data_IF_156701015944
#
_entry.id   IF_156701015944
#
_cell.length_a   1.000
_cell.length_b   1.000
_cell.length_c   1.000
_cell.angle_alpha   90.00
_cell.angle_beta   90.00
_cell.angle_gamma   90.00
#
_symmetry.space_group_name_H-M   'P 1'
#
loop_
_entity.id
_entity.type
_entity.pdbx_description
1 polymer ?
#
# COMPACT_ATOMS: atom_id res chain seq x y z
N UNK A 1 7.21 -33.95 38.09
CA UNK A 1 6.52 -32.35 37.47
C UNK A 1 6.43 -32.05 36.30
N UNK A 2 5.39 -32.87 35.25
CA UNK A 2 5.78 -32.51 33.79
C UNK A 2 4.98 -30.71 33.57
N UNK A 3 6.54 -30.18 33.24
CA UNK A 3 5.65 -28.43 33.11
C UNK A 3 5.86 -28.66 31.04
N UNK A 4 4.05 -28.72 30.93
CA UNK A 4 3.55 -28.38 29.63
C UNK A 4 3.27 -27.30 29.23
N UNK A 5 4.72 -26.66 28.77
CA UNK A 5 4.99 -25.85 27.91
C UNK A 5 3.81 -25.23 26.90
N UNK A 6 2.28 -24.67 27.26
CA UNK A 6 1.70 -24.42 25.96
C UNK A 6 2.30 -23.61 25.10
N UNK A 7 2.89 -24.11 23.97
CA UNK A 7 3.13 -22.91 23.07
C UNK A 7 1.78 -22.40 22.25
N UNK A 8 1.44 -21.91 22.74
CA UNK A 8 0.41 -21.10 22.19
C UNK A 8 0.68 -20.32 20.52
N UNK A 9 0.70 -20.68 19.54
CA UNK A 9 1.14 -19.83 18.24
C UNK A 9 0.12 -19.17 18.23
N UNK A 10 1.01 -17.90 18.77
CA UNK A 10 0.93 -16.08 18.30
C UNK A 10 0.38 -16.49 16.20
N UNK A 11 -0.68 -16.61 16.13
CA UNK A 11 -0.93 -16.68 14.94
C UNK A 11 -0.71 -14.58 14.51
N UNK A 12 0.20 -14.71 14.05
CA UNK A 12 0.45 -13.10 13.56
C UNK A 12 -0.82 -13.06 12.49
N UNK A 13 -2.05 -12.73 12.86
CA UNK A 13 -2.86 -12.35 11.82
C UNK A 13 -2.20 -11.12 10.84
N UNK A 14 -1.77 -11.04 9.75
CA UNK A 14 -1.86 -9.79 8.95
C UNK A 14 -3.36 -9.54 9.51
N UNK A 15 -2.90 -7.75 9.70
CA UNK A 15 -3.92 -6.90 10.06
C UNK A 15 -4.83 -6.00 9.18
N UNK A 16 -5.59 -5.80 8.66
CA UNK A 16 -6.85 -5.17 8.67
C UNK A 16 -6.23 -3.75 8.60
N UNK A 17 -5.95 -2.71 7.73
CA UNK A 17 -5.33 -1.62 7.49
C UNK A 17 -6.20 -0.20 7.69
N UNK A 18 -6.11 0.86 8.79
CA UNK A 18 -7.31 1.58 8.73
C UNK A 18 -6.30 2.65 8.75
N UNK A 19 -6.39 3.59 8.54
CA UNK A 19 -6.40 4.86 8.23
C UNK A 19 -7.61 6.17 8.55
N UNK A 20 -7.36 7.13 8.71
CA UNK A 20 -8.03 8.60 9.45
C UNK A 20 -9.64 8.38 9.06
N UNK A 21 -9.69 8.02 7.41
CA UNK A 21 -10.85 7.73 7.08
C UNK A 21 -10.87 7.36 6.13
N UNK A 22 -10.67 6.21 6.21
CA UNK A 22 -10.31 4.62 5.25
C UNK A 22 -10.05 3.49 5.89
N UNK A 23 -10.72 2.34 5.61
CA UNK A 23 -10.52 1.34 5.98
C UNK A 23 -9.93 0.27 4.49
N UNK A 24 -9.24 -0.49 4.55
CA UNK A 24 -8.68 -1.45 3.75
C UNK A 24 -9.01 -3.20 4.26
N UNK A 25 -9.75 -4.09 3.36
CA UNK A 25 -10.03 -4.80 3.98
C UNK A 25 -9.35 -6.19 3.27
N UNK A 26 -8.83 -7.06 3.16
CA UNK A 26 -8.31 -8.07 2.27
C UNK A 26 -9.09 -9.47 2.63
N UNK A 27 -9.19 -10.62 2.15
CA UNK A 27 -9.69 -12.17 2.41
C UNK A 27 -8.92 -12.30 3.55
N UNK A 28 -7.90 -12.37 4.11
CA UNK A 28 -7.31 -12.51 4.76
C UNK A 28 -7.64 -11.85 6.65
N UNK A 29 -8.66 -10.63 6.08
CA UNK A 29 -9.34 -10.06 7.31
C UNK A 29 -10.37 -10.64 7.93
N UNK A 30 -11.22 -11.84 7.20
CA UNK A 30 -12.09 -12.71 7.72
C UNK A 30 -11.99 -13.58 8.53
N UNK A 31 -13.01 -13.48 9.93
CA UNK A 31 -12.92 -13.80 10.47
C UNK A 31 -13.94 -15.28 10.48
N UNK A 32 -14.18 -16.46 10.90
CA UNK A 32 -15.14 -17.71 11.02
C UNK A 32 -16.15 -17.01 11.94
N UNK A 33 -17.13 -17.17 12.10
CA UNK A 33 -18.07 -16.06 13.15
C UNK A 33 -19.10 -16.64 12.63
N UNK A 34 -20.29 -17.86 13.61
CA UNK A 34 -21.64 -17.87 13.22
C UNK A 34 -21.60 -18.50 12.21
N UNK A 35 -21.09 -19.69 12.28
CA UNK A 35 -20.59 -19.83 10.29
C UNK A 35 -20.47 -19.65 8.92
N UNK A 36 -20.14 -18.16 8.93
CA UNK A 36 -20.00 -17.65 7.66
C UNK A 36 -18.21 -16.91 8.51
N UNK A 37 -17.40 -16.20 7.43
CA UNK A 37 -16.79 -15.84 6.91
C UNK A 37 -17.42 -14.37 6.70
N UNK A 38 -16.55 -13.42 7.95
CA UNK A 38 -17.06 -12.20 8.20
C UNK A 38 -15.90 -10.99 8.76
N UNK A 39 -15.80 -9.82 7.50
CA UNK A 39 -15.19 -8.67 8.53
C UNK A 39 -16.02 -7.65 8.20
N UNK A 40 -16.05 -7.17 9.59
CA UNK A 40 -16.86 -5.92 10.30
C UNK A 40 -16.31 -4.85 9.49
N UNK A 41 -17.02 -3.27 9.55
CA UNK A 41 -16.33 -2.33 8.71
C UNK A 41 -17.34 -1.45 9.60
N UNK A 42 -16.97 -0.06 9.70
CA UNK A 42 -17.68 1.23 10.01
C UNK A 42 -17.83 2.39 8.75
N UNK A 43 -18.88 2.72 8.84
CA UNK A 43 -19.24 4.44 8.11
C UNK A 43 -20.04 5.21 8.80
N UNK A 44 -19.02 5.69 9.71
CA UNK A 44 -19.07 7.02 10.57
C UNK A 44 -20.08 8.26 10.06
N UNK A 45 -19.97 8.45 9.21
CA UNK A 45 -20.96 9.63 8.26
C UNK A 45 -20.92 9.19 6.99
N UNK A 46 -21.63 7.85 6.80
CA UNK A 46 -21.22 7.32 5.42
C UNK A 46 -19.72 7.06 4.34
N UNK A 47 -19.99 6.37 3.63
CA UNK A 47 -19.14 5.92 2.98
C UNK A 47 -18.97 6.00 0.92
N UNK A 48 -18.07 6.20 0.89
CA UNK A 48 -17.57 5.58 -0.76
C UNK A 48 -17.34 3.75 -0.20
N UNK A 49 -17.69 2.72 -1.03
CA UNK A 49 -16.95 1.74 -1.30
C UNK A 49 -16.52 0.85 -2.84
N UNK A 50 -15.49 0.11 -2.54
CA UNK A 50 -15.00 0.49 -3.96
C UNK A 50 -14.36 -1.34 -3.62
N UNK A 51 -14.35 -1.94 -5.00
CA UNK A 51 -13.51 -3.36 -4.62
C UNK A 51 -13.32 -3.66 -6.26
N UNK A 52 -11.90 -4.47 -6.03
CA UNK A 52 -11.79 -4.97 -7.36
C UNK A 52 -12.54 -6.17 -8.04
N UNK A 53 -13.36 -6.81 -7.03
CA UNK A 53 -14.06 -7.95 -6.97
C UNK A 53 -15.42 -8.07 -7.66
N UNK A 54 -15.92 -8.79 -8.48
CA UNK A 54 -17.07 -9.01 -9.00
C UNK A 54 -17.60 -10.44 -8.56
N UNK A 55 -17.37 -10.93 -7.25
CA UNK A 55 -17.46 -12.48 -6.70
C UNK A 55 -19.07 -12.00 -6.69
N UNK A 56 -20.36 -13.09 -6.93
CA UNK A 56 -21.70 -12.95 -6.23
C UNK A 56 -21.91 -13.67 -4.98
N UNK A 57 -20.64 -14.04 -3.99
CA UNK A 57 -21.07 -14.36 -2.99
C UNK A 57 -20.37 -13.95 -1.65
N UNK A 58 -19.31 -12.81 -2.26
CA UNK A 58 -19.56 -11.58 -1.27
C UNK A 58 -20.38 -10.36 -1.52
N UNK A 59 -21.34 -10.11 0.31
CA UNK A 59 -21.94 -9.34 0.45
C UNK A 59 -21.22 -8.56 1.22
N UNK A 60 -21.84 -7.32 1.08
CA UNK A 60 -21.93 -6.05 2.16
C UNK A 60 -23.55 -6.21 2.95
N UNK A 61 -23.68 -6.66 4.64
CA UNK A 61 -24.43 -6.83 5.27
C UNK A 61 -24.40 -5.53 6.33
N UNK A 62 -25.86 -5.72 6.70
CA UNK A 62 -25.94 -4.39 7.85
C UNK A 62 -26.70 -5.16 8.77
N UNK A 63 -25.76 -5.12 10.03
CA UNK A 63 -26.38 -6.01 11.39
C UNK A 63 -27.60 -5.12 12.21
N UNK A 64 -28.76 -5.32 12.23
CA UNK A 64 -29.60 -4.63 13.00
C UNK A 64 -30.03 -4.77 14.52
N UNK A 65 -29.18 -5.90 14.89
CA UNK A 65 -29.31 -6.39 16.35
C UNK A 65 -29.87 -7.70 16.59
N UNK A 66 -30.59 -8.10 15.64
CA UNK A 66 -31.11 -9.92 14.96
C UNK A 66 -30.58 -10.39 14.18
N UNK A 67 -30.42 -9.65 12.68
CA UNK A 67 -30.27 -10.21 11.57
C UNK A 67 -29.73 -9.65 10.13
N UNK A 68 -28.42 -10.06 10.01
CA UNK A 68 -27.91 -9.49 8.89
C UNK A 68 -28.11 -9.55 7.42
N UNK A 69 -28.63 -8.27 7.54
CA UNK A 69 -29.38 -8.02 6.19
C UNK A 69 -28.64 -7.50 5.35
N UNK A 70 -28.62 -8.33 4.16
CA UNK A 70 -27.75 -8.35 3.09
C UNK A 70 -28.26 -6.71 2.10
N UNK A 71 -27.17 -5.70 1.98
CA UNK A 71 -27.22 -4.34 1.43
C UNK A 71 -27.09 -4.60 -0.01
N UNK A 72 -25.81 -4.78 -0.70
CA UNK A 72 -25.55 -5.50 -2.01
C UNK A 72 -24.71 -6.11 -2.04
N UNK A 73 -24.49 -6.88 -3.48
CA UNK A 73 -23.42 -7.56 -3.90
C UNK A 73 -22.49 -7.30 -4.64
N UNK A 74 -21.05 -7.88 -4.00
CA UNK A 74 -19.92 -7.01 -4.89
C UNK A 74 -19.70 -7.39 -6.54
N UNK A 75 -21.14 -8.32 -7.17
CA UNK A 75 -20.58 -8.25 -8.46
C UNK A 75 -21.99 -7.36 -9.00
N UNK A 76 -22.85 -5.88 -8.07
CA UNK A 76 -23.67 -5.44 -8.34
C UNK A 76 -23.10 -4.11 -8.22
N UNK A 77 -21.73 -4.18 -7.50
CA UNK A 77 -21.07 -2.88 -7.27
C UNK A 77 -20.00 -2.26 -8.24
N UNK A 78 -19.66 -0.90 -8.55
CA UNK A 78 -18.79 -0.82 -9.72
C UNK A 78 -19.03 -0.44 -10.95
N UNK A 79 -20.57 -0.49 -11.32
CA UNK A 79 -21.06 0.40 -12.43
C UNK A 79 -21.09 -0.40 -13.47
N UNK A 80 -20.92 0.06 -14.75
CA UNK A 80 -20.62 -0.75 -15.56
C UNK A 80 -19.05 -0.91 -16.76
N UNK A 81 -18.62 0.04 -15.95
CA UNK A 81 -17.31 -0.35 -16.39
C UNK A 81 -16.35 -0.66 -15.32
N UNK A 82 -15.52 -1.73 -15.71
CA UNK A 82 -14.43 -2.56 -14.68
C UNK A 82 -13.67 -2.18 -14.01
N UNK A 83 -12.55 -1.33 -14.72
CA UNK A 83 -11.48 -1.02 -14.79
C UNK A 83 -11.65 0.58 -13.93
N UNK A 84 -12.75 1.14 -13.98
CA UNK A 84 -13.19 2.73 -13.78
C UNK A 84 -14.40 2.33 -12.34
N UNK A 85 -14.38 1.66 -11.59
CA UNK A 85 -15.26 1.41 -10.72
C UNK A 85 -16.13 2.35 -9.96
N UNK A 86 -17.56 2.98 -10.28
CA UNK A 86 -18.53 3.84 -9.64
C UNK A 86 -18.45 3.16 -8.19
N UNK A 87 -18.07 4.33 -6.98
CA UNK A 87 -18.11 4.11 -5.87
C UNK A 87 -19.65 3.64 -5.11
N UNK A 88 -19.78 2.10 -4.80
CA UNK A 88 -21.15 1.89 -3.90
C UNK A 88 -21.37 2.88 -2.70
N UNK A 89 -22.47 3.69 -2.43
CA UNK A 89 -22.64 4.74 -1.43
C UNK A 89 -23.32 4.30 -0.39
N UNK A 90 -22.87 3.81 0.57
CA UNK A 90 -23.09 3.52 1.78
C UNK A 90 -24.01 4.59 3.05
N UNK A 91 -24.62 4.26 3.77
CA UNK A 91 -25.39 4.82 4.56
C UNK A 91 -24.23 5.14 6.12
N UNK A 92 -24.89 5.94 7.12
CA UNK A 92 -23.74 5.89 8.17
C UNK A 92 -24.65 5.08 8.78
N UNK A 93 -23.11 3.55 9.55
CA UNK A 93 -23.60 2.77 10.03
C UNK A 93 -22.21 2.13 10.91
N UNK A 94 -22.39 1.97 11.82
CA UNK A 94 -21.01 0.99 12.69
C UNK A 94 -21.63 -0.31 12.49
N UNK A 95 -21.98 -1.17 11.86
CA UNK A 95 -22.96 -2.28 11.93
C UNK A 95 -22.62 -3.21 10.80
N UNK A 96 -21.73 -2.61 9.96
CA UNK A 96 -21.52 -3.54 8.37
C UNK A 96 -21.15 -4.28 8.48
N UNK A 97 -20.53 -5.34 7.41
CA UNK A 97 -19.95 -6.67 7.59
C UNK A 97 -19.74 -6.84 5.90
N UNK A 98 -18.82 -7.07 5.60
CA UNK A 98 -18.27 -8.16 4.49
C UNK A 98 -18.77 -9.58 4.91
N UNK A 99 -19.49 -10.24 3.79
CA UNK A 99 -19.95 -11.55 4.22
C UNK A 99 -19.54 -12.77 2.98
N UNK A 100 -18.85 -13.47 3.21
CA UNK A 100 -18.58 -14.57 2.49
C UNK A 100 -19.65 -15.45 2.88
N UNK A 101 -20.93 -15.69 1.74
CA UNK A 101 -21.20 -17.30 1.38
C UNK A 101 -21.14 -17.81 0.75
N UNK A 102 -20.04 -18.12 0.82
CA UNK A 102 -19.78 -19.19 -0.78
C UNK A 102 -19.08 -20.58 0.25
N UNK A 103 -19.17 -21.63 -0.59
CA UNK A 103 -19.54 -22.92 -0.23
C UNK A 103 -17.63 -23.36 0.35
N UNK A 104 -16.82 -22.11 -0.23
CA UNK A 104 -15.23 -22.23 -0.59
C UNK A 104 -14.40 -21.10 0.36
N UNK A 105 -13.55 -21.32 0.78
CA UNK A 105 -12.44 -20.36 0.95
C UNK A 105 -12.70 -18.82 0.18
N UNK A 106 -12.24 -18.21 0.82
CA UNK A 106 -12.90 -16.52 0.42
C UNK A 106 -12.20 -16.23 -0.77
N UNK A 107 -12.92 -15.95 -1.71
CA UNK A 107 -11.91 -15.09 -3.15
C UNK A 107 -11.16 -13.97 -2.31
N UNK A 108 -9.65 -14.09 -3.16
CA UNK A 108 -9.65 -12.94 -2.85
C UNK A 108 -9.83 -11.77 -3.34
N UNK A 109 -9.77 -10.70 -2.30
CA UNK A 109 -10.71 -9.44 -3.18
C UNK A 109 -9.76 -8.29 -2.59
N UNK A 110 -9.55 -7.03 -2.78
CA UNK A 110 -9.41 -5.98 -1.65
C UNK A 110 -11.21 -5.10 -1.89
N UNK A 111 -11.10 -4.74 -0.64
CA UNK A 111 -12.24 -4.01 -0.51
C UNK A 111 -11.50 -2.70 0.39
N UNK A 112 -12.19 -1.41 -0.41
CA UNK A 112 -11.51 0.25 0.32
C UNK A 112 -12.75 0.35 0.30
N UNK A 113 -12.76 1.17 1.59
CA UNK A 113 -14.30 1.89 1.99
C UNK A 113 -13.39 3.06 2.84
N UNK A 114 -13.80 4.24 2.06
CA UNK A 114 -13.85 5.51 2.56
C UNK A 114 -14.83 6.17 3.24
N UNK A 115 -14.64 7.27 4.32
CA UNK A 115 -15.43 8.54 4.55
C UNK A 115 -15.57 9.31 3.55
N UNK A 116 -17.03 9.87 3.41
CA UNK A 116 -17.61 10.58 2.43
C UNK A 116 -16.81 12.31 2.55
N UNK A 117 -16.24 12.38 3.86
CA UNK A 117 -15.58 13.37 3.61
C UNK A 117 -14.25 12.96 4.08
N UNK A 118 -13.67 12.22 3.61
CA UNK A 118 -12.41 12.52 3.14
C UNK A 118 -11.86 13.28 2.52
N UNK A 119 -10.64 13.52 2.54
CA UNK A 119 -9.73 14.39 1.50
C UNK A 119 -9.65 13.57 0.19
N UNK A 120 -9.37 14.31 -0.77
CA UNK A 120 -10.04 14.23 -2.41
C UNK A 120 -11.05 13.17 -2.31
N UNK A 121 -12.23 12.68 -1.61
CA UNK A 121 -13.11 12.00 -1.89
C UNK A 121 -13.49 11.68 -3.01
N UNK A 122 -13.60 12.59 -3.85
CA UNK A 122 -13.88 12.75 -5.62
C UNK A 122 -12.77 11.65 -6.69
N UNK A 123 -10.94 11.43 -5.72
CA UNK A 123 -10.26 11.12 -6.38
C UNK A 123 -11.17 9.84 -7.49
N UNK A 124 -10.51 9.22 -8.80
CA UNK A 124 -11.30 8.08 -9.37
C UNK A 124 -9.94 6.91 -8.62
N UNK A 125 -11.10 5.60 -8.41
CA UNK A 125 -10.76 4.41 -8.08
C UNK A 125 -10.56 3.49 -9.33
N UNK A 126 -9.55 3.05 -9.65
CA UNK A 126 -9.20 2.32 -10.89
C UNK A 126 -9.14 0.97 -9.96
N UNK A 127 -9.10 -0.49 -10.74
CA UNK A 127 -9.25 -1.62 -10.74
C UNK A 127 -8.42 -2.09 -12.33
N UNK A 128 -7.32 -3.23 -11.48
CA UNK A 128 -6.60 -4.17 -12.52
C UNK A 128 -7.66 -5.16 -12.90
N UNK A 129 -7.98 -5.66 -13.63
CA UNK A 129 -9.11 -6.57 -13.79
C UNK A 129 -8.86 -7.47 -15.26
N UNK A 130 -7.93 -7.34 -15.51
CA UNK A 130 -7.56 -8.78 -16.66
C UNK A 130 -5.60 -8.63 -16.32
N UNK A 131 -4.72 -9.11 -16.68
CA UNK A 131 -3.57 -9.48 -17.52
C UNK A 131 -2.53 -8.15 -17.78
N UNK A 132 -3.02 -7.40 -18.98
CA UNK A 132 -2.70 -6.16 -19.43
C UNK A 132 -2.70 -4.88 -18.59
N UNK A 133 -3.21 -4.63 -17.55
CA UNK A 133 -3.47 -3.96 -16.96
C UNK A 133 -4.35 -2.82 -17.00
N UNK A 134 -4.28 -2.04 -16.74
CA UNK A 134 -5.27 -0.47 -17.21
C UNK A 134 -3.89 0.66 -17.56
N UNK A 135 -4.60 1.63 -18.69
CA UNK A 135 -3.65 3.25 -18.87
C UNK A 135 -4.69 4.01 -17.66
N UNK A 136 -4.02 4.67 -16.78
CA UNK A 136 -4.59 5.86 -15.95
C UNK A 136 -4.44 6.89 -16.92
N UNK A 137 -5.56 7.57 -17.98
CA UNK A 137 -5.11 8.91 -18.89
C UNK A 137 -6.23 9.72 -17.88
N UNK A 138 -5.31 10.80 -18.38
CA UNK A 138 -6.46 11.64 -17.35
C UNK A 138 -5.88 13.52 -17.15
N UNK A 139 -6.52 13.76 -16.55
CA UNK A 139 -6.22 15.42 -15.52
C UNK A 139 -5.96 15.17 -14.45
N UNK A 140 -6.31 14.59 -13.68
CA UNK A 140 -6.71 13.96 -12.54
C UNK A 140 -5.49 14.07 -11.42
N UNK A 141 -5.27 14.80 -10.51
CA UNK A 141 -4.16 15.13 -9.75
C UNK A 141 -3.53 13.73 -9.46
N UNK A 142 -4.65 13.39 -8.61
CA UNK A 142 -4.47 11.31 -8.10
C UNK A 142 -5.43 10.44 -8.47
N UNK A 143 -4.82 9.17 -8.59
CA UNK A 143 -5.48 8.15 -8.74
C UNK A 143 -5.20 7.15 -7.59
N UNK A 144 -6.12 6.29 -7.12
CA UNK A 144 -6.12 5.45 -6.79
C UNK A 144 -6.23 3.87 -7.45
N UNK A 145 -5.11 2.98 -7.09
CA UNK A 145 -5.54 1.75 -7.71
C UNK A 145 -5.49 0.75 -6.64
N UNK A 146 -6.58 -0.52 -7.25
CA UNK A 146 -7.15 -1.74 -6.28
C UNK A 146 -6.47 -3.00 -6.88
N UNK A 147 -6.02 -3.87 -6.17
CA UNK A 147 -5.98 -5.03 -6.67
C UNK A 147 -5.70 -6.31 -6.20
N UNK A 148 -6.66 -7.22 -5.98
CA UNK A 148 -6.64 -8.51 -5.47
C UNK A 148 -5.30 -8.94 -5.93
N UNK A 149 -4.43 -8.79 -7.01
CA UNK A 149 -3.31 -9.38 -7.24
C UNK A 149 -2.31 -8.43 -7.09
N UNK A 150 -2.29 -8.55 -5.56
CA UNK A 150 -1.93 -7.21 -4.89
C UNK A 150 -0.30 -7.64 -4.59
N UNK A 151 0.23 -9.27 -4.78
CA UNK A 151 1.31 -9.64 -4.91
C UNK A 151 2.60 -8.97 -5.55
N UNK A 152 2.06 -8.35 -6.69
CA UNK A 152 2.93 -7.45 -7.12
C UNK A 152 1.80 -6.69 -8.11
N UNK A 153 1.68 -5.09 -8.26
CA UNK A 153 1.78 -4.21 -9.52
C UNK A 153 2.71 -3.39 -10.07
N UNK A 154 2.97 -3.73 -11.24
CA UNK A 154 4.36 -2.70 -12.00
C UNK A 154 3.49 -1.28 -12.58
N UNK A 155 4.22 -0.20 -12.07
CA UNK A 155 3.70 1.07 -12.84
C UNK A 155 5.07 1.53 -13.66
N UNK A 156 4.34 1.81 -15.24
CA UNK A 156 5.25 2.24 -15.92
C UNK A 156 4.51 3.19 -17.23
N UNK A 157 5.92 3.65 -18.34
CA UNK A 157 5.27 4.53 -19.22
C UNK A 157 4.86 6.21 -18.63
N UNK A 158 5.10 6.42 -17.50
CA UNK A 158 4.39 7.64 -17.12
C UNK A 158 5.02 8.38 -18.78
N UNK A 159 3.93 9.47 -19.18
CA UNK A 159 4.00 10.36 -19.70
C UNK A 159 2.90 11.50 -19.52
N UNK A 160 3.60 12.73 -19.55
CA UNK A 160 2.38 14.23 -19.57
C UNK A 160 3.92 15.35 -19.19
N UNK A 161 2.83 16.60 -18.99
CA UNK A 161 3.76 17.72 -18.43
C UNK A 161 4.17 17.50 -16.41
N UNK A 162 5.02 17.31 -16.34
CA UNK A 162 5.39 17.55 -15.24
C UNK A 162 5.84 18.60 -14.26
N UNK A 163 4.99 20.21 -14.80
CA UNK A 163 6.17 21.32 -14.62
C UNK A 163 5.93 21.74 -13.18
N UNK A 164 5.21 21.22 -12.94
CA UNK A 164 5.00 21.60 -11.13
C UNK A 164 4.83 20.66 -10.17
N UNK A 165 5.68 19.73 -10.66
CA UNK A 165 5.64 18.33 -9.85
C UNK A 165 5.82 16.85 -10.39
N UNK A 166 6.85 15.87 -10.10
CA UNK A 166 6.90 14.79 -10.61
C UNK A 166 5.62 13.67 -9.76
N UNK A 167 5.80 12.60 -10.60
CA UNK A 167 4.58 11.20 -10.19
C UNK A 167 5.39 11.09 -9.01
N UNK A 168 4.42 10.53 -8.03
CA UNK A 168 4.63 9.91 -6.47
C UNK A 168 3.58 8.78 -6.68
N UNK A 169 4.44 7.65 -6.15
CA UNK A 169 3.42 6.21 -5.98
C UNK A 169 3.57 6.53 -4.18
N UNK A 170 2.30 6.34 -3.58
CA UNK A 170 1.86 5.56 -2.11
C UNK A 170 1.45 4.34 -2.43
N UNK A 171 1.70 3.89 -1.30
CA UNK A 171 0.89 2.44 -0.84
C UNK A 171 -0.22 2.47 -0.27
N UNK A 172 -1.20 3.28 -0.44
CA UNK A 172 -2.34 4.14 0.43
C UNK A 172 -3.42 4.17 -0.80
N UNK A 173 -4.77 4.70 0.08
CA UNK A 173 -5.67 5.60 -0.38
C UNK A 173 -5.64 6.53 -0.82
N UNK A 174 -6.13 7.35 -1.71
CA UNK A 174 -6.12 9.03 -2.33
C UNK A 174 -6.31 9.72 -0.50
N UNK A 175 -7.20 9.19 0.48
CA UNK A 175 -7.22 9.67 1.35
C UNK A 175 -6.30 10.16 2.62
N UNK A 176 -5.38 9.50 2.60
CA UNK A 176 -4.17 9.09 3.20
C UNK A 176 -3.14 9.50 2.86
N UNK A 177 -2.61 10.22 1.53
CA UNK A 177 -2.16 10.85 0.89
C UNK A 177 -1.40 11.97 1.20
N UNK A 178 -2.93 13.01 1.98
CA UNK A 178 -2.51 14.36 2.35
C UNK A 178 -1.99 14.31 4.17
N UNK A 179 -1.74 12.96 4.37
CA UNK A 179 -1.34 13.05 5.74
C UNK A 179 0.18 13.06 5.90
N UNK A 180 0.58 13.72 7.29
CA UNK A 180 1.94 14.32 7.02
C UNK A 180 2.89 12.82 7.09
N UNK A 181 2.34 11.71 7.90
CA UNK A 181 3.34 10.76 8.64
C UNK A 181 3.19 9.72 6.99
N UNK A 182 2.46 9.96 5.80
CA UNK A 182 2.51 9.50 4.62
C UNK A 182 3.64 9.47 3.56
N UNK A 183 4.66 8.47 3.38
CA UNK A 183 5.48 8.89 2.17
C UNK A 183 5.30 7.92 1.29
N UNK A 184 5.59 8.51 0.14
CA UNK A 184 5.53 7.60 -1.28
C UNK A 184 6.73 7.10 -1.11
N UNK A 185 6.25 5.84 -1.66
CA UNK A 185 7.49 4.36 -2.26
C UNK A 185 8.44 4.79 -3.20
N UNK A 186 7.96 5.49 -3.73
CA UNK A 186 8.41 6.19 -5.48
C UNK A 186 8.32 7.87 -5.44
N UNK A 187 9.46 8.98 -5.63
CA UNK A 187 9.16 10.17 -6.29
C UNK A 187 9.96 10.10 -7.40
N UNK A 188 9.50 10.45 -8.31
CA UNK A 188 10.55 10.59 -9.80
C UNK A 188 11.13 12.10 -9.16
N UNK A 189 12.44 12.09 -9.88
CA UNK A 189 13.96 13.16 -9.88
C UNK A 189 13.55 14.40 -11.13
N UNK A 190 12.93 13.59 -11.93
CA UNK A 190 13.02 14.41 -13.45
C UNK A 190 11.51 13.62 -14.16
N UNK A 191 11.49 14.27 -14.84
CA UNK A 191 10.39 14.00 -15.83
C UNK A 191 11.51 12.48 -16.74
N UNK A 192 12.18 12.64 -17.45
CA UNK A 192 13.09 11.46 -17.61
C UNK A 192 13.33 10.69 -16.92
N UNK A 193 13.27 10.35 -15.77
CA UNK A 193 13.73 9.51 -14.64
C UNK A 193 11.65 8.60 -14.41
N UNK A 194 10.90 9.59 -14.37
CA UNK A 194 9.31 9.01 -14.73
C UNK A 194 9.17 8.43 -15.83
N UNK A 195 9.82 9.06 -17.09
CA UNK A 195 9.25 8.16 -18.09
C UNK A 195 9.86 6.79 -18.40
N UNK A 196 10.80 6.67 -17.59
CA UNK A 196 12.07 5.36 -18.00
C UNK A 196 11.77 4.43 -16.98
N UNK A 197 11.23 5.14 -16.28
CA UNK A 197 11.01 4.37 -14.36
C UNK A 197 9.96 3.00 -14.64
N UNK A 198 10.00 1.71 -14.46
CA UNK A 198 8.91 0.69 -14.08
C UNK A 198 9.08 0.39 -12.94
N UNK A 199 7.99 0.86 -11.90
CA UNK A 199 7.97 0.93 -10.25
C UNK A 199 7.25 -0.36 -9.94
N UNK A 200 8.16 -1.46 -9.20
CA UNK A 200 6.45 -2.78 -8.76
C UNK A 200 6.77 -2.17 -7.47
N UNK A 201 4.92 -2.32 -6.91
CA UNK A 201 4.47 -2.20 -5.54
C UNK A 201 3.74 -3.26 -5.05
N UNK A 202 4.38 -4.09 -4.10
CA UNK A 202 4.02 -5.12 -3.11
C UNK A 202 2.98 -4.58 -2.21
N UNK A 203 1.70 -3.93 -2.50
CA UNK A 203 0.41 -3.66 -1.88
C UNK A 203 -1.10 -3.43 -3.08
N UNK A 204 -1.96 -3.74 -1.99
CA UNK A 204 -3.64 -4.08 -3.08
C UNK A 204 -3.97 -2.70 -2.61
N UNK A 205 -3.37 -1.47 -2.56
CA UNK A 205 -4.02 -0.57 -2.53
C UNK A 205 -2.49 0.32 -2.94
N UNK A 206 -2.81 1.15 -3.93
CA UNK A 206 -1.97 2.03 -4.63
C UNK A 206 -1.98 3.41 -4.77
N UNK A 207 -1.48 4.78 -4.76
CA UNK A 207 -2.46 6.28 -5.08
C UNK A 207 -0.92 6.50 -5.82
N UNK A 208 -1.46 7.24 -7.16
CA UNK A 208 0.14 7.86 -7.92
C UNK A 208 -0.74 9.54 -7.77
N UNK A 209 -0.09 10.17 -7.43
CA UNK A 209 -0.01 12.06 -7.30
C UNK A 209 0.93 12.04 -8.21
N UNK A 210 0.84 13.18 -9.41
CA UNK A 210 1.18 13.67 -10.10
C UNK A 210 1.87 15.07 -9.90
N UNK A 211 1.10 15.66 -8.71
CA UNK A 211 1.50 17.13 -8.42
C UNK A 211 1.10 18.06 -8.74
N UNK A 212 0.25 18.05 -10.53
CA UNK A 212 -0.52 18.96 -11.10
C UNK A 212 -1.63 18.28 -11.46
N UNK A 213 -2.48 18.82 -12.38
CA UNK A 213 -3.40 18.45 -12.99
C UNK A 213 -3.91 18.66 -14.61
N UNK A 214 -2.46 18.61 -15.44
CA UNK A 214 -1.91 18.49 -16.62
C UNK A 214 -2.28 17.19 -17.05
N UNK A 215 -2.54 17.10 -18.43
CA UNK A 215 -2.44 15.86 -19.35
C UNK A 215 -1.42 14.95 -19.17
N UNK A 216 -1.87 13.91 -18.25
CA UNK A 216 -0.53 12.53 -18.10
C UNK A 216 -1.18 11.43 -18.73
N UNK A 217 -0.52 10.25 -18.37
CA UNK A 217 -0.58 9.29 -18.69
C UNK A 217 0.60 8.27 -17.70
N UNK A 218 -0.56 6.85 -17.31
CA UNK A 218 0.89 5.92 -16.97
C UNK A 218 0.12 4.14 -16.94
N UNK A 219 0.71 3.62 -17.32
CA UNK A 219 0.39 2.22 -17.57
C UNK A 219 0.87 1.50 -15.90
N UNK A 220 -0.38 0.44 -15.70
CA UNK A 220 -0.30 0.21 -14.57
C UNK A 220 -0.81 -1.50 -14.62
N UNK A 221 -0.05 -2.74 -14.56
CA UNK A 221 -0.23 -3.79 -15.00
C UNK A 221 0.20 -5.13 -13.88
N UNK A 222 -0.36 -6.14 -13.53
CA UNK A 222 -0.04 -7.27 -13.07
C UNK A 222 1.37 -7.84 -12.99
N UNK A 223 2.12 -7.76 -12.15
CA UNK A 223 3.61 -8.35 -12.28
C UNK A 223 3.75 -9.71 -11.78
N UNK A 224 3.24 -10.87 -12.73
CA UNK A 224 3.33 -11.78 -11.73
C UNK A 224 4.86 -12.55 -12.03
N UNK A 225 5.97 -12.14 -12.30
CA UNK A 225 7.08 -12.78 -12.31
C UNK A 225 7.49 -11.63 -10.91
N UNK A 226 6.94 -10.99 -10.42
CA UNK A 226 7.29 -10.14 -9.18
C UNK A 226 8.70 -9.34 -9.39
N UNK A 227 9.41 -9.35 -10.82
CA UNK A 227 10.38 -8.67 -11.30
C UNK A 227 10.90 -6.77 -11.12
N UNK A 228 12.00 -7.14 -11.23
CA UNK A 228 12.00 -5.22 -10.60
C UNK A 228 12.60 -5.10 -11.72
N UNK A 229 12.93 -3.52 -12.52
CA UNK A 229 13.09 -3.00 -14.15
C UNK A 229 14.05 -2.20 -13.14
N UNK A 230 15.64 -2.04 -13.80
CA UNK A 230 16.68 -1.11 -13.82
C UNK A 230 16.74 -0.90 -15.34
N UNK A 231 16.92 0.01 -15.44
CA UNK A 231 16.62 0.58 -16.96
C UNK A 231 17.55 2.34 -16.29
N UNK A 232 18.78 2.41 -17.11
CA UNK A 232 19.51 3.45 -17.39
C UNK A 232 18.52 5.08 -16.97
N UNK A 233 19.13 5.95 -16.15
CA UNK A 233 18.60 7.09 -15.95
C UNK A 233 16.71 6.57 -15.10
N UNK A 234 16.57 5.79 -14.77
CA UNK A 234 15.09 5.53 -14.09
C UNK A 234 15.48 5.15 -12.86
N UNK A 235 14.47 4.87 -12.39
CA UNK A 235 14.12 3.99 -10.29
C UNK A 235 14.11 2.67 -10.47
N UNK A 236 14.72 2.38 -9.22
CA UNK A 236 13.96 1.11 -8.83
C UNK A 236 13.36 1.36 -7.45
N UNK A 237 12.50 0.38 -7.06
CA UNK A 237 11.98 0.33 -6.15
C UNK A 237 11.41 -0.53 -5.00
N UNK A 238 12.50 -1.29 -4.02
CA UNK A 238 12.19 -2.05 -3.16
C UNK A 238 11.26 -2.02 -2.04
N UNK A 239 10.37 -2.73 -1.36
CA UNK A 239 9.58 -2.36 -0.14
C UNK A 239 9.74 -4.04 0.58
N UNK A 240 8.92 -3.75 2.01
CA UNK A 240 8.44 -5.26 2.46
C UNK A 240 7.02 -5.31 2.15
N UNK A 241 6.35 -6.57 1.65
CA UNK A 241 5.84 -6.41 0.91
C UNK A 241 4.73 -6.18 2.16
N UNK A 242 2.97 -5.66 1.51
CA UNK A 242 2.19 -5.05 2.73
C UNK A 242 2.29 -3.60 3.06
N UNK A 243 3.99 -3.45 3.08
CA UNK A 243 4.18 -1.89 3.60
C UNK A 243 2.75 -0.35 3.15
N UNK A 244 2.41 -0.06 3.73
CA UNK A 244 1.87 1.00 4.16
C UNK A 244 1.78 2.60 3.88
N UNK A 245 3.58 2.99 3.45
CA UNK A 245 3.63 4.02 3.94
C UNK A 245 3.60 5.19 4.58
N UNK A 246 2.40 4.75 5.86
CA UNK A 246 1.83 5.64 6.78
C UNK A 246 2.50 5.64 7.97
N UNK A 247 3.40 6.54 8.79
CA UNK A 247 4.16 5.64 10.41
C UNK A 247 3.40 5.62 11.28
N UNK A 248 1.56 6.16 11.29
CA UNK A 248 1.16 6.11 12.70
C UNK A 248 0.25 4.41 12.49
N UNK A 249 0.03 3.92 11.16
CA UNK A 249 -0.22 2.27 10.82
C UNK A 249 0.74 1.37 11.36
N UNK A 250 1.26 0.77 12.61
CA UNK A 250 1.35 -0.31 12.45
C UNK A 250 0.98 -1.81 12.04
N UNK A 251 0.52 -1.39 11.20
CA UNK A 251 -0.21 -2.62 10.42
C UNK A 251 0.35 -2.64 8.66
N UNK A 252 0.59 -4.23 8.49
CA UNK A 252 0.51 -4.72 7.00
C UNK A 252 -0.62 -4.75 6.12
N UNK A 253 -0.44 -4.86 5.35
CA UNK A 253 -1.36 -5.39 4.22
C UNK A 253 -1.18 -7.01 3.90
N UNK A 254 -2.25 -8.01 3.89
CA UNK A 254 -1.57 -9.56 4.18
C UNK A 254 -0.86 -9.63 2.22
N UNK A 255 0.27 -10.51 2.08
CA UNK A 255 0.90 -10.68 0.89
C UNK A 255 1.28 -11.81 1.14
N UNK A 256 1.26 -12.74 -0.04
CA UNK A 256 1.92 -13.67 -0.18
C UNK A 256 3.35 -14.32 -0.24
N UNK A 257 4.09 -12.85 -0.63
CA UNK A 257 5.52 -12.92 -0.85
C UNK A 257 6.23 -12.12 0.61
N UNK A 258 6.86 -13.50 0.87
CA UNK A 258 7.71 -13.41 2.49
C UNK A 258 9.29 -12.92 2.03
N UNK A 259 9.90 -12.77 0.61
CA UNK A 259 11.15 -12.63 0.02
C UNK A 259 11.71 -11.56 -0.77
N UNK A 260 12.32 -10.82 -1.12
CA UNK A 260 13.05 -10.18 -1.43
C UNK A 260 14.04 -10.67 -2.16
N UNK A 261 14.72 -10.89 -3.15
CA UNK A 261 16.03 -11.33 -3.48
C UNK A 261 16.25 -10.60 -5.11
N UNK A 262 17.29 -9.57 -5.36
CA UNK A 262 17.74 -9.07 -6.70
C UNK A 262 19.13 -8.83 -6.00
N UNK A 263 19.45 -8.66 -7.68
CA UNK A 263 20.89 -8.12 -7.76
C UNK A 263 21.22 -7.86 -10.11
N UNK A 264 20.95 -7.05 -9.50
CA UNK A 264 21.97 -5.91 -11.16
C UNK A 264 23.44 -5.15 -11.49
N UNK A 265 23.46 -4.64 -12.91
CA UNK A 265 24.79 -3.83 -12.76
C UNK A 265 24.71 -2.82 -13.35
N UNK A 266 23.96 -1.49 -13.11
CA UNK A 266 23.75 -0.71 -13.78
C UNK A 266 25.22 -0.04 -14.12
N UNK A 267 24.73 0.79 -15.32
CA UNK A 267 25.91 1.90 -15.67
C UNK A 267 25.68 2.88 -15.35
N UNK A 268 26.20 3.85 -14.57
CA UNK A 268 25.65 4.96 -13.64
C UNK A 268 26.91 6.38 -13.56
N UNK A 269 26.17 7.10 -13.39
CA UNK A 269 27.59 8.29 -13.35
C UNK A 269 27.24 8.30 -11.28
N UNK A 270 25.83 8.56 -11.74
CA UNK A 270 25.34 8.62 -9.61
C UNK A 270 24.21 7.69 -9.43
N UNK A 271 24.53 7.68 -8.48
CA UNK A 271 23.19 6.75 -7.85
C UNK A 271 23.07 7.57 -6.18
N UNK A 272 21.75 7.73 -6.20
CA UNK A 272 20.81 8.21 -5.13
C UNK A 272 19.93 6.86 -4.43
N UNK A 273 20.57 6.80 -3.01
CA UNK A 273 19.41 5.59 -2.20
C UNK A 273 18.88 6.47 -1.17
N UNK A 274 17.81 5.92 -1.05
CA UNK A 274 16.63 6.90 0.03
C UNK A 274 16.13 5.67 0.33
N UNK A 275 16.23 5.48 1.58
CA UNK A 275 15.17 4.33 2.23
C UNK A 275 14.31 4.93 3.70
N UNK A 276 13.42 4.33 3.97
CA UNK A 276 13.03 4.35 5.39
C UNK A 276 12.67 2.97 5.99
N UNK A 277 12.73 2.71 7.31
CA UNK A 277 12.57 2.01 7.94
C UNK A 277 12.07 1.44 9.26
N UNK A 278 11.43 0.34 9.71
CA UNK A 278 11.00 0.87 10.91
C UNK A 278 10.28 -0.46 11.19
N UNK A 279 10.86 -1.14 12.83
CA UNK A 279 10.68 -2.26 13.41
C UNK A 279 11.20 -3.14 12.44
N UNK A 280 12.39 -3.04 12.04
CA UNK A 280 13.01 -4.46 10.99
C UNK A 280 13.99 -5.01 12.47
N UNK A 281 13.40 -6.30 12.93
CA UNK A 281 14.57 -6.96 13.58
C UNK A 281 16.04 -7.34 12.75
N UNK A 282 16.52 -7.76 13.90
CA UNK A 282 17.83 -8.09 13.45
C UNK A 282 18.64 -9.47 12.49
N UNK A 283 18.03 -9.90 13.18
CA UNK A 283 16.99 -11.49 12.55
C UNK A 283 16.24 -11.47 11.05
N UNK A 284 16.07 -10.13 10.65
CA UNK A 284 15.57 -9.90 9.37
C UNK A 284 15.92 -8.45 8.94
N UNK A 285 17.61 -8.62 8.73
CA UNK A 285 18.27 -7.36 8.23
C UNK A 285 18.34 -7.13 7.21
N UNK A 286 17.74 -5.90 6.70
CA UNK A 286 17.89 -5.67 4.84
C UNK A 286 19.20 -5.90 4.42
N UNK A 287 19.05 -6.57 3.66
CA UNK A 287 20.57 -6.91 2.88
C UNK A 287 20.91 -5.77 1.61
N UNK A 288 21.20 -5.19 1.57
CA UNK A 288 21.54 -3.63 0.80
C UNK A 288 23.74 -3.75 0.69
N UNK A 289 23.71 -3.89 -0.73
CA UNK A 289 25.08 -4.18 -1.15
C UNK A 289 25.42 -2.99 -2.19
N UNK A 290 26.39 -2.24 -2.65
CA UNK A 290 26.97 -1.29 -3.64
C UNK A 290 28.46 -1.94 -3.39
N UNK A 291 28.39 -2.59 -4.94
CA UNK A 291 30.25 -3.11 -4.69
C UNK A 291 30.53 -3.87 -3.43
N UNK A 292 31.49 -3.44 -2.52
CA UNK A 292 32.13 -3.74 -1.47
C UNK A 292 31.78 -3.35 -0.61
N UNK A 293 30.44 -2.08 -0.60
CA UNK A 293 29.86 -1.20 0.30
C UNK A 293 28.53 -1.71 0.85
N UNK A 294 28.82 -1.83 2.27
CA UNK A 294 27.88 -2.42 2.92
C UNK A 294 26.73 -1.14 3.77
N UNK A 295 25.82 -1.84 3.18
CA UNK A 295 24.53 -0.49 3.78
C UNK A 295 23.16 -1.39 4.26
N UNK A 296 23.50 -2.65 5.22
CA UNK A 296 22.53 -2.86 5.91
C UNK A 296 22.26 -2.54 6.60
N UNK A 297 20.82 -2.41 6.97
CA UNK A 297 19.63 -1.77 7.83
C UNK A 297 18.37 -2.82 8.66
N UNK A 298 18.57 -2.60 9.93
CA UNK A 298 17.49 -3.05 11.22
C UNK A 298 17.12 -1.88 12.11
N UNK A 299 16.16 -2.28 12.62
CA UNK A 299 15.98 -0.84 13.53
C UNK A 299 14.78 -0.02 13.52
N UNK A 300 14.64 0.95 13.20
CA UNK A 300 13.84 2.05 12.41
C UNK A 300 14.46 3.65 12.71
N UNK A 301 14.32 3.80 11.38
CA UNK A 301 15.35 5.20 11.03
C UNK A 301 15.36 5.23 9.77
N UNK A 302 15.41 6.34 8.67
CA UNK A 302 16.47 6.22 7.54
C UNK A 302 17.51 6.10 6.84
N UNK A 303 17.86 6.03 5.71
CA UNK A 303 19.22 5.73 4.43
C UNK A 303 18.91 6.67 3.23
N UNK A 304 19.69 7.65 3.65
CA UNK A 304 20.42 7.79 2.61
C UNK A 304 21.76 8.17 2.19
N UNK A 305 22.14 7.82 0.71
CA UNK A 305 23.26 7.22 0.23
C UNK A 305 23.44 8.04 -1.27
N UNK A 306 24.54 9.29 -1.39
CA UNK A 306 24.90 9.41 -2.75
C UNK A 306 26.20 8.84 -2.62
N UNK A 307 26.32 8.33 -4.17
CA UNK A 307 27.57 7.82 -5.29
C UNK A 307 27.67 9.04 -6.26
N UNK A 308 28.71 8.98 -6.47
CA UNK A 308 29.07 9.60 -8.03
C UNK A 308 30.62 9.37 -8.75
N UNK A 309 30.56 9.08 -10.07
CA UNK A 309 31.67 8.66 -10.45
C UNK A 309 32.15 9.71 -11.24
N UNK A 310 33.17 10.17 -12.03
CA UNK A 310 33.29 11.21 -13.05
C UNK A 310 33.11 10.66 -14.68
N UNK A 311 32.79 9.20 -14.85
CA UNK A 311 32.02 8.94 -16.12
C UNK A 311 31.48 7.57 -15.72
N UNK A 312 30.56 7.10 -16.83
CA UNK A 312 29.30 6.10 -16.60
C UNK A 312 30.33 4.56 -15.85
N UNK A 313 29.97 4.29 -14.66
CA UNK A 313 30.98 3.12 -14.07
C UNK A 313 29.69 1.94 -13.66
N UNK A 314 30.26 0.87 -14.26
CA UNK A 314 29.39 -0.70 -13.39
C UNK A 314 29.73 -0.50 -12.01
N UNK A 315 28.19 -0.57 -11.47
CA UNK A 315 28.16 -1.11 -10.36
C UNK A 315 27.24 -2.33 -10.03
N UNK A 316 27.90 -2.97 -8.99
CA UNK A 316 26.82 -4.23 -8.51
C UNK A 316 25.96 -4.20 -7.13
N UNK A 317 24.86 -4.01 -7.75
CA UNK A 317 23.84 -3.79 -6.94
C UNK A 317 23.55 -5.16 -6.34
N UNK A 318 22.99 -5.54 -4.72
CA UNK A 318 22.03 -6.36 -4.59
C UNK A 318 21.35 -6.39 -3.49
N UNK A 319 20.15 -6.87 -3.30
CA UNK A 319 19.41 -6.28 -2.31
C UNK A 319 18.84 -7.57 -2.01
N UNK A 320 18.77 -7.97 -0.79
CA UNK A 320 17.42 -8.91 -0.45
C UNK A 320 17.36 -9.42 1.28
N UNK A 321 16.15 -9.69 1.30
CA UNK A 321 15.48 -9.54 2.69
C UNK A 321 14.26 -10.78 2.96
N UNK A 322 13.96 -11.50 4.16
CA UNK A 322 13.45 -12.53 4.02
C UNK A 322 12.45 -12.32 5.22
N UNK A 323 10.93 -11.92 5.27
CA UNK A 323 10.16 -11.86 6.22
C UNK A 323 10.23 -12.79 7.17
N UNK A 324 10.32 -12.22 8.75
CA UNK A 324 9.88 -13.04 10.10
C UNK A 324 9.17 -12.40 11.22
N UNK A 325 8.70 -11.20 10.86
CA UNK A 325 7.88 -10.58 11.95
C UNK A 325 7.12 -10.13 10.87
N UNK A 326 5.67 -9.69 11.09
CA UNK A 326 4.47 -8.78 10.48
C UNK A 326 4.66 -7.48 10.07
N UNK A 327 5.25 -7.22 11.39
CA UNK A 327 5.80 -5.71 11.57
C UNK A 327 6.86 -4.72 11.27
N UNK A 328 7.67 -5.25 10.66
CA UNK A 328 8.76 -4.68 9.99
C UNK A 328 8.32 -4.27 9.07
N UNK A 329 8.27 -3.08 8.25
CA UNK A 329 8.05 -2.17 7.38
C UNK A 329 8.94 -1.46 6.74
N UNK A 330 9.40 -1.27 5.87
CA UNK A 330 10.44 -0.69 4.67
C UNK A 330 10.29 -0.20 3.83
N UNK A 331 11.20 0.73 2.80
CA UNK A 331 11.31 1.09 1.08
C UNK A 331 12.43 1.49 0.97
N UNK A 332 12.92 1.22 -0.12
CA UNK A 332 14.60 1.77 -0.72
C UNK A 332 13.81 2.02 -2.47
N UNK A 333 14.24 3.32 -2.35
CA UNK A 333 14.60 3.70 -3.22
C UNK A 333 15.64 4.19 -3.69
N UNK A 334 16.08 3.58 -5.42
CA UNK A 334 17.77 3.83 -6.16
C UNK A 334 17.35 4.78 -7.19
N UNK A 335 18.24 5.65 -7.06
CA UNK A 335 17.53 6.17 -8.52
C UNK A 335 18.86 6.41 -9.64
N UNK A 336 19.22 6.03 -10.96
CA UNK A 336 20.20 6.17 -11.68
C UNK A 336 20.41 6.84 -11.95
N UNK A 337 21.28 8.11 -12.29
CA UNK A 337 21.74 9.58 -12.41
C UNK A 337 22.67 8.95 -13.70
N UNK A 338 22.40 9.90 -14.68
CA UNK A 338 23.57 9.89 -16.03
C UNK A 338 23.99 11.61 -16.11
N UNK A 339 24.54 11.98 -15.18
CA UNK A 339 24.49 13.64 -15.51
C UNK A 339 24.54 14.43 -13.79
N UNK A 340 24.17 15.72 -13.85
CA UNK A 340 24.86 16.25 -12.28
C UNK A 340 23.55 16.09 -11.45
N UNK A 341 23.73 16.23 -10.39
CA UNK A 341 22.54 15.93 -9.28
C UNK A 341 21.44 16.57 -10.00
N UNK A 342 20.19 15.77 -9.60
CA UNK A 342 19.05 16.57 -9.71
C UNK A 342 18.76 17.76 -8.93
N UNK A 343 18.25 18.49 -9.62
CA UNK A 343 17.79 19.66 -8.00
C UNK A 343 16.94 19.26 -7.46
N UNK A 344 16.66 19.83 -6.03
CA UNK A 344 15.79 19.25 -5.09
C UNK A 344 14.41 19.26 -5.70
N UNK A 345 13.44 18.64 -6.16
CA UNK A 345 12.03 17.87 -6.12
C UNK A 345 11.77 19.18 -4.95
N UNK A 346 10.90 19.79 -5.82
CA UNK A 346 9.94 20.96 -4.67
C UNK A 346 9.05 20.17 -5.02
N UNK A 347 8.20 20.64 -3.55
CA UNK A 347 7.03 19.04 -2.49
C UNK A 347 5.90 20.77 -2.91
N UNK A 348 5.18 19.66 -3.90
CA UNK A 348 3.74 20.18 -3.94
C UNK A 348 2.76 19.58 -2.58
N UNK A 349 2.79 20.73 -1.59
CA UNK A 349 1.52 20.18 -0.68
C UNK A 349 0.15 20.11 -0.93
N UNK A 350 -0.37 18.59 -0.62
CA UNK A 350 -2.13 18.47 -1.11
C UNK A 350 -2.10 19.37 0.14
N UNK A 351 -3.50 19.98 -0.04
CA UNK A 351 -4.25 21.04 1.58
C UNK A 351 -5.09 19.95 1.45
N UNK A 352 -4.71 19.19 2.98
CA UNK A 352 -5.96 18.71 3.87
C UNK A 352 -6.65 19.91 4.60
N UNK A 353 -7.75 20.18 4.31
CA UNK A 353 -8.90 20.60 4.96
C UNK A 353 -9.02 20.20 6.48
N UNK A 354 -7.93 20.71 7.58
CA UNK A 354 -8.07 20.03 8.67
C UNK A 354 -9.57 19.83 9.24
N UNK A 355 -10.79 19.54 9.03
CA UNK A 355 -11.82 19.17 9.65
C UNK A 355 -11.36 18.72 11.10
N UNK A 356 -11.08 19.23 12.38
CA UNK A 356 -11.18 18.86 13.63
C UNK A 356 -12.91 18.65 13.92
N UNK A 357 -12.74 17.59 14.18
CA UNK A 357 -13.53 16.45 14.58
C UNK A 357 -13.12 16.14 16.12
N UNK A 358 -13.22 17.17 17.25
CA UNK A 358 -12.88 16.58 18.40
C UNK A 358 -13.54 15.50 19.04
N UNK A 359 -12.66 14.59 19.30
CA UNK A 359 -13.41 13.29 19.42
C UNK A 359 -12.86 11.90 19.82
N UNK A 360 -11.43 11.87 19.40
CA UNK A 360 -10.82 10.84 20.52
C UNK A 360 -9.06 10.91 21.58
N UNK A 361 -10.09 10.93 22.58
CA UNK A 361 -9.44 10.62 23.95
C UNK A 361 -8.94 9.05 23.48
N UNK A 362 -7.41 9.50 23.52
CA UNK A 362 -6.98 7.48 23.76
C UNK A 362 -7.48 7.15 24.48
N UNK A 363 -8.06 6.08 24.56
CA UNK A 363 -8.52 5.28 25.76
C UNK A 363 -7.73 3.68 25.48
N UNK A 364 -6.72 4.26 25.33
CA UNK A 364 -5.37 2.93 25.48
C UNK A 364 -4.98 2.54 26.55
N UNK A 365 -5.53 2.37 27.33
CA UNK A 365 -5.47 1.93 28.57
C UNK A 365 -6.65 1.32 29.14
N UNK A 366 -6.62 -0.32 29.15
CA UNK A 366 -6.95 -1.49 30.17
C UNK A 366 -7.44 -2.35 29.13
N UNK A 367 -6.11 -3.43 29.17
CA UNK A 367 -6.28 -4.55 28.72
C UNK A 367 -5.07 -5.62 29.47
N UNK A 368 -4.49 -4.93 30.58
CA UNK A 368 -3.17 -5.46 31.16
C UNK A 368 -3.96 -5.77 33.04
N UNK A 369 -5.18 -5.42 33.33
CA UNK A 369 -5.71 -6.14 34.77
C UNK A 369 -5.96 -7.29 34.96
N UNK A 370 -7.22 -8.29 33.50
CA UNK A 370 -7.38 -9.11 34.17
C UNK A 370 -6.89 -10.23 34.40
N UNK A 371 -5.45 -10.28 33.88
CA UNK A 371 -4.74 -11.83 34.50
C UNK A 371 -4.55 -11.89 35.88
N UNK A 372 -4.29 -10.79 37.18
CA UNK A 372 -3.89 -10.28 37.95
C UNK A 372 -4.69 -11.15 38.97
N UNK A 373 -6.24 -11.11 39.04
CA UNK A 373 -7.20 -11.44 39.89
C UNK A 373 -7.35 -13.10 39.73
N UNK A 374 -6.85 -13.69 38.92
CA UNK A 374 -6.78 -15.29 39.07
C UNK A 374 -5.90 -16.09 39.73
N UNK A 375 -5.13 -15.36 40.66
CA UNK A 375 -4.18 -16.12 41.22
C UNK A 375 -3.65 -15.35 42.53
N UNK A 376 -5.13 -14.79 43.64
CA UNK A 376 -5.47 -15.29 44.71
C UNK A 376 -6.85 -15.80 45.04
#
# INVERSE_FOLDING_TARGET
>A
PLIVAALLPLSVTEARVTFTNSEVLQASDFAWKDNVYRAAFKCDNGCSAYTDSRANNLYITEYDGNVYKAIVNFSNMGGNVRALPDPYKLNASNSYYIEDRGEKKPYDFVFYVVDRHAPNADTPVMVIDDDWGIDGNGEERLFTILSSKYDSVRYDQFAGGFQKGFPRIYSTGFDAVAEKECRPLYQASSQESASLSSITVFSPISTVEYGNTEAHNMHVAWNKDNSFAHNIRSSTVYSSPGYVGCSYTIQSYSSSIDKIEDGFFPSVISLDINGVYDQVTKDETVLLRVDEIILDFNGTGTLEKHFFYPSPFPLACSMSWQRKTATARWAVQMDFGMGEPNPAVSSTTLKAESTTSSGFEKAFLVSIIVSIIALF
#
